data_IF_218174183591
#
_entry.id   IF_218174183591
#
_cell.length_a   1.000
_cell.length_b   1.000
_cell.length_c   1.000
_cell.angle_alpha   90.00
_cell.angle_beta   90.00
_cell.angle_gamma   90.00
#
_symmetry.space_group_name_H-M   'P 1'
#
loop_
_entity.id
_entity.type
_entity.pdbx_description
1 polymer ?
#
# COMPACT_ATOMS: atom_id res chain seq x y z
N UNK A 1 -4.10 3.00 12.41
CA UNK A 1 -3.76 2.22 14.06
C UNK A 1 -4.05 0.38 13.65
N UNK A 2 -3.32 -0.37 13.85
CA UNK A 2 -3.95 -1.83 14.47
C UNK A 2 -4.73 -1.67 15.62
N UNK A 3 -6.30 -2.22 15.28
CA UNK A 3 -6.72 -2.36 16.53
C UNK A 3 -6.91 -3.65 17.37
N UNK A 4 -7.18 -4.29 16.12
CA UNK A 4 -6.94 -5.99 16.29
C UNK A 4 -6.53 -7.09 15.72
N UNK A 5 -6.09 -8.13 15.99
CA UNK A 5 -5.60 -9.30 15.17
C UNK A 5 -6.44 -10.37 15.59
N UNK A 6 -6.57 -11.45 14.16
CA UNK A 6 -7.00 -12.28 14.52
C UNK A 6 -6.47 -13.74 13.88
N UNK A 7 -5.58 -14.59 14.43
CA UNK A 7 -4.71 -15.54 13.41
C UNK A 7 -5.50 -16.75 13.73
N UNK A 8 -5.54 -17.43 12.62
CA UNK A 8 -6.18 -18.78 12.27
C UNK A 8 -5.62 -19.75 11.98
N UNK A 9 -4.85 -21.19 12.42
CA UNK A 9 -4.22 -21.86 11.61
C UNK A 9 -2.96 -21.68 10.71
N UNK A 10 -2.43 -20.69 11.32
CA UNK A 10 -0.77 -20.19 10.51
C UNK A 10 0.12 -20.76 11.41
N UNK A 11 1.20 -21.62 10.91
CA UNK A 11 2.62 -22.37 11.41
C UNK A 11 1.80 -22.54 12.88
N UNK A 12 2.49 -22.28 13.87
CA UNK A 12 2.17 -23.09 15.15
C UNK A 12 0.62 -22.41 16.11
N UNK A 13 0.54 -21.05 15.30
CA UNK A 13 -0.68 -20.82 15.93
C UNK A 13 -2.06 -21.41 15.63
N UNK A 14 -2.87 -22.07 16.58
CA UNK A 14 -4.01 -22.50 16.11
C UNK A 14 -5.00 -21.57 16.07
N UNK A 15 -5.15 -20.68 17.14
CA UNK A 15 -6.14 -19.73 17.57
C UNK A 15 -6.02 -18.66 18.22
N UNK A 16 -5.74 -17.31 17.63
CA UNK A 16 -5.24 -16.03 18.47
C UNK A 16 -5.96 -14.82 17.83
N UNK A 17 -6.42 -14.26 18.89
CA UNK A 17 -6.58 -12.66 18.82
C UNK A 17 -5.83 -12.15 19.66
N UNK A 18 -5.76 -11.10 18.99
CA UNK A 18 -5.21 -9.30 19.60
C UNK A 18 -5.53 -8.44 19.79
N UNK A 19 -5.86 -7.71 20.84
CA UNK A 19 -6.49 -6.67 20.59
C UNK A 19 -5.21 -5.68 20.93
N UNK A 20 -5.07 -4.32 20.62
CA UNK A 20 -4.02 -3.22 20.33
C UNK A 20 -4.75 -1.96 21.43
N UNK A 21 -4.15 -1.51 22.05
CA UNK A 21 -4.35 0.09 22.53
C UNK A 21 -3.70 0.61 22.11
N UNK A 22 -3.52 2.19 22.56
CA UNK A 22 -2.70 3.13 21.92
C UNK A 22 -1.67 3.03 22.36
N UNK A 23 -0.92 3.49 22.22
CA UNK A 23 1.21 3.23 22.53
C UNK A 23 1.67 2.41 22.01
N UNK A 24 2.32 1.74 22.67
CA UNK A 24 3.16 0.67 22.69
C UNK A 24 2.85 -0.72 23.22
N UNK A 25 2.73 -1.65 22.42
CA UNK A 25 2.44 -3.24 22.92
C UNK A 25 4.21 -3.95 22.25
N UNK A 26 4.43 -4.31 24.13
CA UNK A 26 5.55 -5.35 24.13
C UNK A 26 5.37 -6.93 23.41
N UNK A 27 5.71 -7.73 22.64
CA UNK A 27 5.75 -8.70 22.75
C UNK A 27 6.76 -9.81 23.61
N UNK A 28 6.84 -10.29 24.46
CA UNK A 28 8.06 -11.34 25.46
C UNK A 28 8.19 -12.74 25.13
N UNK A 29 9.17 -13.24 24.86
CA UNK A 29 8.91 -14.63 24.88
C UNK A 29 10.41 -14.99 24.72
N UNK A 30 10.74 -16.40 24.64
CA UNK A 30 11.91 -17.39 23.80
C UNK A 30 12.16 -16.90 22.67
N UNK A 31 13.39 -17.02 22.30
CA UNK A 31 13.84 -17.08 20.94
C UNK A 31 13.32 -18.37 20.01
N UNK A 32 12.34 -18.16 19.06
CA UNK A 32 12.45 -18.99 18.09
C UNK A 32 10.77 -19.17 17.49
N UNK A 33 10.00 -19.39 18.69
CA UNK A 33 9.30 -20.07 18.56
C UNK A 33 7.42 -19.41 18.22
N UNK A 34 7.44 -18.32 18.84
CA UNK A 34 6.16 -17.29 18.45
C UNK A 34 6.54 -15.92 18.14
N UNK A 35 7.62 -14.59 18.30
CA UNK A 35 7.33 -13.58 17.87
C UNK A 35 7.77 -13.68 16.06
N UNK A 36 8.06 -14.34 15.75
CA UNK A 36 9.02 -14.09 14.11
C UNK A 36 7.78 -14.82 13.46
N UNK A 37 6.67 -15.85 14.30
CA UNK A 37 5.40 -16.20 13.48
C UNK A 37 4.51 -14.98 13.57
N UNK A 38 4.26 -14.35 14.46
CA UNK A 38 3.43 -12.91 14.74
C UNK A 38 3.86 -11.92 13.71
N UNK A 39 4.97 -12.13 13.25
CA UNK A 39 5.59 -10.98 12.33
C UNK A 39 5.44 -11.08 11.04
N UNK A 40 5.34 -12.40 11.23
CA UNK A 40 5.03 -13.01 9.53
C UNK A 40 3.29 -12.88 9.19
N UNK A 41 2.24 -13.02 10.63
CA UNK A 41 1.09 -13.09 10.00
C UNK A 41 0.83 -11.57 10.05
N UNK A 42 1.48 -10.58 10.87
CA UNK A 42 1.16 -9.25 10.13
C UNK A 42 1.54 -8.85 8.75
N UNK A 43 2.87 -9.31 8.62
CA UNK A 43 3.01 -9.01 7.16
C UNK A 43 2.29 -9.55 6.30
N UNK A 44 1.23 -10.45 6.25
CA UNK A 44 0.32 -11.16 5.22
C UNK A 44 -0.51 -10.04 5.07
N UNK A 45 -0.67 -9.41 6.11
CA UNK A 45 -1.68 -8.23 5.77
C UNK A 45 -0.98 -6.68 5.00
N UNK A 46 0.15 -7.05 5.19
CA UNK A 46 0.96 -5.97 4.85
C UNK A 46 1.21 -6.13 3.00
N UNK A 47 0.45 -7.85 2.40
CA UNK A 47 0.84 -7.93 1.25
C UNK A 47 2.37 -9.43 1.08
N UNK A 48 2.71 -9.54 2.31
CA UNK A 48 3.89 -10.65 2.20
C UNK A 48 3.35 -11.91 0.99
N UNK A 49 4.34 -12.04 0.73
CA UNK A 49 4.05 -13.86 0.00
C UNK A 49 3.80 -14.50 0.76
N UNK A 50 2.19 -15.24 0.73
CA UNK A 50 2.11 -16.74 1.59
C UNK A 50 1.99 -17.91 0.63
N UNK A 51 2.78 -18.67 1.63
CA UNK A 51 3.36 -20.12 1.66
C UNK A 51 2.57 -20.95 2.07
N UNK A 52 2.21 -21.93 1.14
CA UNK A 52 1.78 -23.62 1.99
C UNK A 52 2.58 -24.06 3.26
N UNK A 53 3.70 -23.31 3.55
CA UNK A 53 4.81 -23.74 4.72
C UNK A 53 4.26 -22.92 5.85
N UNK A 54 3.21 -21.73 5.93
CA UNK A 54 2.62 -21.16 6.71
C UNK A 54 1.05 -21.80 7.30
N UNK A 55 0.56 -23.06 6.67
CA UNK A 55 -0.56 -23.28 6.73
C UNK A 55 -0.05 -24.64 8.10
N UNK A 56 -0.83 -24.32 9.13
CA UNK A 56 -0.90 -25.10 9.88
C UNK A 56 -0.76 -27.03 9.85
N UNK A 57 0.28 -27.58 9.98
CA UNK A 57 0.07 -29.36 10.18
C UNK A 57 -1.06 -29.73 10.73
N UNK A 58 -1.57 -30.70 9.38
CA UNK A 58 -3.37 -31.25 9.91
C UNK A 58 -4.30 -30.49 9.60
N UNK A 59 -4.02 -29.23 9.12
CA UNK A 59 -5.05 -28.12 8.64
C UNK A 59 -5.10 -27.78 6.92
N UNK A 60 -6.15 -27.44 6.10
CA UNK A 60 -6.18 -27.44 4.72
C UNK A 60 -5.80 -25.70 4.15
N UNK A 61 -6.15 -24.41 5.28
CA UNK A 61 -5.87 -23.60 5.38
C UNK A 61 -5.11 -22.40 6.38
N UNK A 62 -5.07 -21.66 6.85
CA UNK A 62 -4.83 -20.45 7.60
C UNK A 62 -5.84 -18.99 6.86
N UNK A 63 -6.19 -18.28 8.32
CA UNK A 63 -6.34 -17.29 8.05
C UNK A 63 -5.91 -16.13 9.01
N UNK A 64 -5.72 -14.80 8.49
CA UNK A 64 -5.22 -13.79 8.93
C UNK A 64 -5.68 -12.78 8.83
N UNK A 65 -6.65 -12.14 9.67
CA UNK A 65 -7.67 -10.81 9.88
C UNK A 65 -6.74 -9.69 11.21
N UNK A 66 -6.89 -9.00 10.27
CA UNK A 66 -6.79 -7.17 11.18
C UNK A 66 -7.78 -6.31 10.91
N UNK A 67 -7.99 -5.31 11.90
CA UNK A 67 -8.79 -4.08 11.91
C UNK A 67 -7.72 -3.50 11.96
N UNK A 68 -7.50 -1.78 11.06
CA UNK A 68 -7.57 -0.57 10.98
C UNK A 68 -8.21 0.19 11.31
N UNK A 69 -7.20 1.48 11.87
CA UNK A 69 -8.33 2.38 12.24
C UNK A 69 -7.97 3.95 11.70
N UNK A 70 -8.55 4.42 11.57
CA UNK A 70 -7.64 5.88 10.53
C UNK A 70 -8.79 7.21 11.08
N UNK A 71 -8.19 8.24 11.67
CA UNK A 71 -9.09 8.96 11.57
C UNK A 71 -7.92 10.60 11.85
N UNK A 72 -7.92 11.18 10.50
CA UNK A 72 -8.42 10.96 9.09
C UNK A 72 -7.78 9.93 8.41
N UNK A 73 -8.55 9.42 7.42
CA UNK A 73 -7.79 8.95 6.64
C UNK A 73 -6.91 9.55 5.56
N UNK A 74 -5.61 8.69 5.37
CA UNK A 74 -4.46 9.53 4.35
C UNK A 74 -5.05 9.64 3.25
N UNK A 75 -5.09 11.01 2.00
CA UNK A 75 -5.57 11.21 1.20
C UNK A 75 -4.78 10.01 0.03
N UNK A 76 -3.64 9.57 0.02
CA UNK A 76 -3.49 8.97 -0.80
C UNK A 76 -4.46 7.25 -0.47
N UNK A 77 -4.30 7.07 0.31
CA UNK A 77 -4.62 5.21 1.26
C UNK A 77 -6.95 5.69 0.71
N UNK A 78 -7.30 7.08 1.24
CA UNK A 78 -8.47 7.17 0.76
C UNK A 78 -8.53 7.22 -1.28
N UNK A 79 -7.60 8.04 -1.81
CA UNK A 79 -7.57 7.37 -3.83
C UNK A 79 -7.55 6.41 -3.72
N UNK A 80 -6.59 5.21 -3.06
CA UNK A 80 -6.50 3.90 -3.47
C UNK A 80 -7.81 2.68 -3.07
N UNK A 81 -8.89 3.18 -2.00
CA UNK A 81 -9.60 2.23 -2.08
C UNK A 81 -10.85 3.09 -3.07
N UNK A 82 -10.97 4.41 -3.40
CA UNK A 82 -11.85 4.74 -3.99
C UNK A 82 -11.97 3.59 -5.50
N UNK A 83 -10.82 4.04 -5.69
CA UNK A 83 -10.34 3.38 -7.28
C UNK A 83 -10.63 1.63 -7.20
N UNK A 84 -10.59 1.32 -5.79
CA UNK A 84 -10.48 0.03 -5.93
C UNK A 84 -12.19 -0.20 -5.48
N UNK A 85 -13.32 0.49 -5.46
CA UNK A 85 -14.61 0.38 -5.23
C UNK A 85 -14.45 0.08 -3.61
N UNK A 86 -13.82 -0.05 -2.48
CA UNK A 86 -13.96 -0.43 -1.47
C UNK A 86 -14.33 0.54 -0.48
N UNK A 87 -15.56 0.52 -0.07
CA UNK A 87 -15.86 1.21 0.90
C UNK A 87 -15.62 1.45 2.35
N UNK A 88 -15.45 2.54 2.87
CA UNK A 88 -15.00 2.44 4.20
C UNK A 88 -16.18 3.44 4.79
N UNK A 89 -16.48 2.77 6.48
CA UNK A 89 -17.42 2.84 7.53
C UNK A 89 -16.47 3.66 8.58
N UNK A 90 -16.78 5.10 8.66
CA UNK A 90 -16.37 5.77 10.09
C UNK A 90 -13.96 5.11 10.36
N UNK A 91 -13.81 5.07 9.14
CA UNK A 91 -12.57 4.97 9.16
C UNK A 91 -12.34 3.43 9.26
N UNK A 92 -12.67 2.77 9.54
CA UNK A 92 -12.38 1.28 9.59
C UNK A 92 -12.05 0.90 8.30
N UNK A 93 -11.22 -0.01 8.38
CA UNK A 93 -10.93 -1.23 7.06
C UNK A 93 -10.45 -2.77 8.05
N UNK A 94 -11.02 -3.43 7.43
CA UNK A 94 -10.58 -4.74 8.16
C UNK A 94 -10.13 -5.65 6.56
N UNK A 95 -9.07 -6.05 6.82
CA UNK A 95 -8.31 -6.90 5.81
C UNK A 95 -8.21 -8.44 6.33
N UNK A 96 -8.95 -9.39 5.56
CA UNK A 96 -8.93 -10.45 5.65
C UNK A 96 -8.51 -11.19 4.58
N UNK A 97 -7.40 -12.09 4.63
CA UNK A 97 -6.40 -12.81 4.31
C UNK A 97 -6.52 -14.27 4.10
N UNK A 98 -6.99 -15.42 3.70
CA UNK A 98 -7.12 -16.63 3.51
C UNK A 98 -6.02 -17.42 2.42
N UNK A 99 -5.56 -18.11 3.18
CA UNK A 99 -4.87 -19.22 2.00
C UNK A 99 -4.64 -20.80 2.19
N UNK A 100 -5.34 -21.21 1.37
CA UNK A 100 -5.27 -23.00 1.32
C UNK A 100 -3.56 -23.31 0.92
N UNK A 101 -3.52 -24.50 1.81
CA UNK A 101 -2.42 -25.47 1.21
C UNK A 101 -2.66 -25.48 -0.50
N UNK A 102 -3.32 -26.02 -1.16
CA UNK A 102 -3.14 -26.30 -2.65
C UNK A 102 -2.91 -24.91 -3.33
N UNK A 103 -2.54 -23.99 -2.42
CA UNK A 103 -1.89 -22.53 -3.14
C UNK A 103 -2.91 -21.48 -3.51
N UNK A 104 -4.17 -21.68 -3.43
CA UNK A 104 -5.19 -20.98 -3.36
C UNK A 104 -5.39 -19.92 -2.21
N UNK A 105 -5.62 -18.21 -2.45
CA UNK A 105 -5.42 -17.10 -1.86
C UNK A 105 -6.79 -16.10 -2.14
N UNK A 106 -6.83 -15.86 -0.91
CA UNK A 106 -8.43 -14.86 -1.24
C UNK A 106 -8.11 -14.00 -0.03
N UNK A 107 -8.04 -12.46 -0.98
CA UNK A 107 -7.68 -11.38 0.23
C UNK A 107 -9.49 -10.85 -0.32
N UNK A 108 -9.58 -9.95 1.04
CA UNK A 108 -10.69 -9.53 1.47
C UNK A 108 -10.15 -8.10 1.84
N UNK A 109 -10.58 -6.62 1.73
CA UNK A 109 -10.77 -6.09 2.35
C UNK A 109 -12.36 -5.25 2.35
N UNK A 110 -12.61 -4.67 3.76
CA UNK A 110 -13.83 -4.34 3.94
C UNK A 110 -15.10 -5.67 2.93
N UNK A 111 -14.64 -6.95 2.87
CA UNK A 111 -15.48 -7.48 2.43
C UNK A 111 -15.25 -7.56 0.39
N UNK A 112 -14.77 -6.47 0.24
CA UNK A 112 -14.34 -6.78 -1.18
C UNK A 112 -13.11 -7.34 -1.66
N UNK A 113 -13.48 -8.34 -2.28
CA UNK A 113 -12.36 -8.97 -2.88
C UNK A 113 -10.98 -7.99 -3.73
N UNK A 114 -10.08 -8.51 -3.60
CA UNK A 114 -8.74 -7.70 -4.10
C UNK A 114 -7.56 -8.58 -4.26
N UNK A 115 -6.72 -8.11 -5.18
CA UNK A 115 -5.55 -8.79 -5.81
C UNK A 115 -4.27 -8.20 -5.08
N UNK A 116 -3.53 -9.30 -5.14
CA UNK A 116 -2.54 -9.04 -4.15
C UNK A 116 -1.59 -8.09 -4.54
N UNK A 117 -1.56 -7.77 -5.48
CA UNK A 117 -0.87 -6.20 -6.03
C UNK A 117 -1.81 -5.14 -5.26
N UNK A 118 -2.84 -5.02 -5.47
CA UNK A 118 -3.84 -3.76 -4.21
C UNK A 118 -2.98 -3.84 -2.60
N UNK A 119 -3.51 -5.62 -2.31
CA UNK A 119 -3.19 -5.37 -0.93
C UNK A 119 -1.72 -4.85 -0.75
N UNK A 120 -0.61 -4.77 -0.97
CA UNK A 120 0.48 -4.57 -1.51
C UNK A 120 0.58 -2.99 -0.79
N UNK A 121 -0.15 -2.60 -2.24
CA UNK A 121 -0.42 -1.39 -2.20
C UNK A 121 -0.56 -0.10 -0.90
N UNK A 122 -1.79 -1.04 -0.39
CA UNK A 122 -2.66 -0.56 1.08
C UNK A 122 -1.53 -0.80 2.17
N UNK A 123 -1.03 -2.15 2.24
CA UNK A 123 0.14 -2.13 3.36
C UNK A 123 1.38 -1.78 3.15
N UNK A 124 1.50 -0.56 2.64
CA UNK A 124 2.02 0.82 2.31
C UNK A 124 1.75 1.51 3.65
N UNK A 125 0.71 1.96 3.71
CA UNK A 125 -0.32 3.24 4.41
C UNK A 125 -0.49 2.17 5.77
N UNK A 126 -0.33 1.02 5.83
CA UNK A 126 -0.94 0.41 6.95
C UNK A 126 -0.07 0.22 7.89
N UNK A 127 0.77 -0.36 7.98
CA UNK A 127 2.42 -1.31 8.38
C UNK A 127 3.54 -1.13 8.14
N UNK A 128 4.36 0.31 8.59
CA UNK A 128 5.92 -0.07 8.57
C UNK A 128 6.89 -1.28 9.34
N UNK A 129 6.81 -2.41 8.89
CA UNK A 129 7.50 -3.79 9.36
C UNK A 129 9.30 -3.53 9.51
N UNK A 130 9.94 -3.17 10.44
CA UNK A 130 11.49 -3.27 10.58
C UNK A 130 11.66 -4.57 10.90
N UNK A 131 11.74 -5.71 10.14
CA UNK A 131 12.70 -6.89 10.65
C UNK A 131 14.15 -6.97 11.02
N UNK A 132 14.84 -7.76 11.14
CA UNK A 132 16.44 -8.18 10.81
C UNK A 132 16.49 -8.50 9.37
N UNK A 133 15.69 -8.85 8.34
CA UNK A 133 15.50 -9.35 6.78
C UNK A 133 14.95 -8.43 6.07
N UNK A 134 13.91 -7.25 6.43
CA UNK A 134 13.20 -6.48 5.81
C UNK A 134 13.76 -5.69 4.89
N UNK A 135 13.88 -4.70 4.11
CA UNK A 135 14.05 -3.68 3.39
C UNK A 135 13.01 -2.67 3.90
N UNK A 136 13.68 -2.22 4.74
CA UNK A 136 13.32 -0.74 5.63
C UNK A 136 12.91 0.82 4.36
N UNK A 137 11.91 1.41 4.40
CA UNK A 137 12.01 2.71 3.60
C UNK A 137 13.05 3.34 3.26
N UNK A 138 13.97 3.14 4.37
CA UNK A 138 15.16 3.62 4.79
C UNK A 138 16.41 3.26 3.08
N UNK A 139 15.85 1.79 2.75
CA UNK A 139 17.16 1.23 1.64
C UNK A 139 16.41 1.42 0.47
N UNK A 140 14.96 1.98 0.35
CA UNK A 140 14.81 2.72 -0.87
C UNK A 140 14.67 4.15 -1.08
N UNK A 141 15.69 4.34 -2.30
CA UNK A 141 16.30 5.62 -2.48
C UNK A 141 15.12 6.63 -2.93
N UNK A 142 14.43 5.94 -3.34
CA UNK A 142 12.84 7.01 -3.98
C UNK A 142 12.00 7.45 -2.49
N UNK A 143 12.22 7.04 -1.64
CA UNK A 143 11.19 7.54 -0.25
C UNK A 143 12.36 8.59 0.69
N UNK A 144 13.47 8.48 0.31
CA UNK A 144 14.66 9.33 0.89
C UNK A 144 14.18 10.73 1.22
N UNK A 145 13.83 11.42 -0.13
CA UNK A 145 13.45 12.74 0.07
C UNK A 145 11.88 12.58 0.47
N UNK A 146 11.04 12.02 0.61
CA UNK A 146 10.09 11.76 0.96
C UNK A 146 10.34 12.09 2.75
N UNK A 147 10.83 11.18 2.96
CA UNK A 147 11.49 11.13 4.21
C UNK A 147 11.70 12.47 5.12
N UNK A 148 12.77 13.17 4.07
CA UNK A 148 13.40 14.71 4.71
C UNK A 148 12.53 15.80 4.84
N UNK A 149 11.51 15.70 3.71
CA UNK A 149 10.58 16.78 3.22
C UNK A 149 9.39 16.48 4.74
N UNK A 150 8.87 15.30 5.03
CA UNK A 150 8.52 15.23 6.27
C UNK A 150 8.95 15.41 7.84
N UNK A 151 10.25 15.42 7.65
CA UNK A 151 10.79 16.01 9.09
C UNK A 151 10.33 17.00 9.84
N UNK A 152 10.07 18.72 9.01
CA UNK A 152 9.55 19.79 9.89
C UNK A 152 7.85 19.87 8.69
N UNK A 153 7.20 21.21 9.53
CA UNK A 153 5.86 21.48 8.74
C UNK A 153 6.57 22.43 7.73
N UNK A 154 7.42 23.11 7.26
CA UNK A 154 7.76 24.14 6.93
C UNK A 154 8.27 23.93 5.30
N UNK A 155 9.11 22.94 5.87
CA UNK A 155 9.55 22.05 4.36
C UNK A 155 8.63 21.16 3.87
N UNK A 156 7.36 19.85 4.56
CA UNK A 156 6.32 19.68 3.87
C UNK A 156 5.31 20.89 2.93
N UNK A 157 5.37 22.48 3.67
CA UNK A 157 4.83 23.17 2.99
C UNK A 157 5.07 23.28 1.79
N UNK A 158 6.16 23.53 1.92
CA UNK A 158 7.08 24.21 0.33
C UNK A 158 7.35 23.20 -0.60
N UNK A 159 7.62 22.06 -0.10
CA UNK A 159 6.87 20.36 -1.07
C UNK A 159 5.96 21.06 -1.87
N UNK A 160 4.76 21.12 -0.54
CA UNK A 160 3.20 21.09 -1.69
C UNK A 160 3.46 22.46 -2.35
N UNK A 161 3.48 23.31 -1.92
CA UNK A 161 3.98 24.50 -2.99
C UNK A 161 4.60 24.41 -4.09
N UNK A 162 5.57 23.94 -4.09
CA UNK A 162 6.58 23.53 -5.29
C UNK A 162 6.01 22.45 -6.16
N UNK A 163 5.01 21.14 -5.68
CA UNK A 163 4.62 20.27 -6.66
C UNK A 163 3.72 21.34 -7.31
N UNK A 164 2.46 21.79 -6.69
CA UNK A 164 1.65 22.68 -7.63
C UNK A 164 1.97 23.04 -8.77
N UNK A 165 3.13 24.32 -8.07
CA UNK A 165 3.59 24.97 -9.35
C UNK A 165 4.64 23.97 -9.91
N UNK A 166 5.21 23.16 -10.12
CA UNK A 166 5.85 21.71 -11.00
C UNK A 166 4.87 21.68 -11.94
N UNK A 167 3.86 20.73 -11.53
CA UNK A 167 2.39 20.40 -12.61
C UNK A 167 1.80 21.34 -13.28
N UNK A 168 1.59 22.82 -13.07
CA UNK A 168 1.20 23.73 -13.51
C UNK A 168 2.62 24.13 -14.96
N UNK A 169 3.29 24.15 -14.49
CA UNK A 169 4.26 24.15 -15.42
C UNK A 169 4.75 22.96 -16.56
N UNK A 170 4.79 22.14 -16.09
CA UNK A 170 4.86 20.92 -16.73
C UNK A 170 3.55 20.73 -17.89
N UNK A 171 2.30 21.39 -17.29
CA UNK A 171 0.91 20.97 -17.99
C UNK A 171 1.22 22.17 -19.02
N UNK A 172 1.59 23.52 -18.76
CA UNK A 172 1.66 24.61 -19.77
C UNK A 172 3.12 24.24 -21.27
N UNK A 173 4.11 23.37 -20.12
CA UNK A 173 5.20 23.15 -21.61
C UNK A 173 4.59 22.14 -22.41
N UNK A 174 3.70 20.93 -21.97
CA UNK A 174 2.70 20.35 -22.78
C UNK A 174 2.25 21.05 -23.97
N UNK A 175 1.35 22.02 -23.39
CA UNK A 175 0.19 22.77 -23.71
C UNK A 175 0.97 23.09 -25.41
N UNK A 176 1.86 24.11 -25.02
CA UNK A 176 2.98 24.64 -26.00
C UNK A 176 3.52 23.74 -26.80
N UNK A 177 4.37 22.82 -26.60
CA UNK A 177 4.85 21.59 -27.43
C UNK A 177 3.34 20.78 -28.50
N UNK A 178 2.32 20.85 -27.95
CA UNK A 178 0.93 20.52 -28.79
C UNK A 178 0.61 21.45 -29.95
N UNK A 179 0.74 22.80 -29.37
CA UNK A 179 0.55 24.04 -30.28
C UNK A 179 1.32 23.96 -31.48
N UNK A 180 2.68 23.85 -30.84
CA UNK A 180 4.25 23.71 -31.66
C UNK A 180 4.01 22.81 -32.66
N UNK A 181 3.58 21.56 -32.59
CA UNK A 181 3.01 20.56 -33.46
C UNK A 181 2.41 20.95 -34.21
N UNK A 182 1.11 21.14 -33.88
CA UNK A 182 -0.24 21.63 -35.11
C UNK A 182 0.15 22.72 -35.72
N UNK A 183 0.78 24.01 -35.61
CA UNK A 183 1.51 24.49 -36.47
C UNK A 183 2.69 24.26 -37.28
N UNK A 184 3.46 23.46 -37.25
CA UNK A 184 4.33 22.73 -37.98
C UNK A 184 3.24 21.79 -39.34
N UNK A 185 2.26 20.72 -38.75
CA UNK A 185 1.71 20.32 -39.27
C UNK A 185 0.49 20.90 -40.22
N UNK A 186 0.23 22.26 -39.99
CA UNK A 186 -0.45 23.52 -40.94
C UNK A 186 0.46 23.57 -42.05
N UNK A 187 1.54 24.22 -41.70
CA UNK A 187 2.16 24.66 -42.45
C UNK A 187 3.25 23.76 -43.77
N UNK A 188 3.05 22.95 -42.98
CA UNK A 188 3.32 21.63 -43.82
C UNK A 188 1.99 20.75 -44.98
N UNK A 189 0.76 21.48 -44.41
CA UNK A 189 -0.04 20.50 -45.43
C UNK A 189 -0.21 21.86 -46.39
N UNK A 190 0.47 23.62 -46.24
CA UNK A 190 -0.01 24.38 -47.25
C UNK A 190 0.98 24.34 -47.79
N UNK A 191 2.51 24.31 -48.02
CA UNK A 191 3.15 24.00 -48.68
C UNK A 191 2.79 23.16 -49.73
N UNK A 192 2.52 21.70 -49.17
CA UNK A 192 1.75 20.45 -49.51
C UNK A 192 0.53 20.96 -51.05
N UNK A 193 -0.18 21.66 -50.61
CA UNK A 193 -0.93 22.51 -51.30
C UNK A 193 -0.77 23.08 -52.42
N UNK A 194 0.11 24.12 -51.92
CA UNK A 194 0.58 24.66 -53.29
C UNK A 194 1.69 24.49 -54.35
N UNK A 195 2.62 23.06 -53.94
CA UNK A 195 3.48 22.65 -54.78
C UNK A 195 2.62 21.60 -55.82
N UNK A 196 1.03 21.22 -55.86
CA UNK A 196 0.39 20.61 -56.43
C UNK A 196 -0.49 21.56 -57.51
N UNK A 197 0.02 22.52 -57.28
CA UNK A 197 -0.93 23.64 -58.96
C UNK A 197 0.38 24.02 -59.61
#
# INVERSE_FOLDING_TARGET
MLQSLHIHNFALIEDLHLTFGDGVTIFTGETGAGKSILLDAIGMLAGKRASASFVRHGTDSFLVEGAFFFSPLPEGLEQLLTDNHIEVDEGQLIISRQFQRSGRGTILVNGTLVPTTVLRRLGAYLLDIHGQFDNSLIFNSSYHVAILDGLTADVRQARQDYDELYRQWHQTEGEIKALRHDESEKARRQIGRASCR
#
